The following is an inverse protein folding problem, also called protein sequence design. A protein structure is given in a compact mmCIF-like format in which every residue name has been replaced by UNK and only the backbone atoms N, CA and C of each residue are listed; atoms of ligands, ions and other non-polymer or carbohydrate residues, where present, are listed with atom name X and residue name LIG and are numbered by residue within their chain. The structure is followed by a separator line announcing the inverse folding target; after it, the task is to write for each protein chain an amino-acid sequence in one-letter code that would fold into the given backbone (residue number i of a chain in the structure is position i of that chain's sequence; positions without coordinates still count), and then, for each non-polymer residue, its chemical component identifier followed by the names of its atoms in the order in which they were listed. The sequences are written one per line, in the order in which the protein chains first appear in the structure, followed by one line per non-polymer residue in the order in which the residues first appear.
data_IF_096072414533
#
_entry.id   IF_096072414533
#
_cell.length_a   1.000
_cell.length_b   1.000
_cell.length_c   1.000
_cell.angle_alpha   90.00
_cell.angle_beta   90.00
_cell.angle_gamma   90.00
#
_symmetry.space_group_name_H-M   'P 1'
#
loop_
_entity.id
_entity.type
_entity.pdbx_description
1 polymer ?
#
# COMPACT_ATOMS: atom_id res chain seq x y z
N UNK A 1 27.98 7.15 -0.43
CA UNK A 1 27.05 6.12 0.15
C UNK A 1 26.10 4.62 -0.92
N UNK A 2 26.65 3.62 -0.97
CA UNK A 2 26.33 3.05 -2.11
C UNK A 2 24.76 2.44 -2.05
N UNK A 3 23.99 2.89 -0.81
CA UNK A 3 22.27 2.91 -0.67
C UNK A 3 21.64 4.07 -1.57
N UNK A 4 22.19 5.26 -1.68
CA UNK A 4 21.90 5.99 -2.17
C UNK A 4 21.85 6.27 -3.79
N UNK A 5 23.01 5.51 -4.11
CA UNK A 5 23.15 5.37 -5.29
C UNK A 5 22.69 4.30 -5.64
N UNK A 6 22.07 3.15 -5.26
CA UNK A 6 21.22 2.15 -5.35
C UNK A 6 20.06 2.92 -5.92
N UNK A 7 19.24 3.43 -5.06
CA UNK A 7 18.18 4.34 -5.05
C UNK A 7 18.28 5.20 -6.28
N UNK A 8 18.85 5.56 -6.74
CA UNK A 8 19.08 6.70 -7.78
C UNK A 8 19.30 5.73 -9.29
N UNK A 9 19.93 4.83 -9.57
CA UNK A 9 19.55 3.87 -10.05
C UNK A 9 18.25 3.24 -10.52
N UNK A 10 17.92 3.03 -8.93
CA UNK A 10 16.48 2.25 -9.54
C UNK A 10 15.37 3.55 -9.99
N UNK A 11 15.03 4.71 -8.98
CA UNK A 11 14.43 5.93 -9.61
C UNK A 11 14.88 5.70 -11.15
N UNK A 12 16.10 6.94 -11.56
CA UNK A 12 16.12 7.21 -12.70
C UNK A 12 16.43 6.29 -13.97
N UNK A 13 16.84 5.20 -13.64
CA UNK A 13 17.32 4.25 -14.86
C UNK A 13 16.44 2.86 -14.54
N UNK A 14 15.97 2.23 -13.61
CA UNK A 14 14.77 1.42 -14.05
C UNK A 14 13.10 1.75 -13.97
N UNK A 15 13.09 3.53 -13.62
CA UNK A 15 12.05 3.78 -13.32
C UNK A 15 11.00 3.16 -12.12
N UNK A 16 11.41 2.68 -11.05
CA UNK A 16 10.94 2.41 -10.39
C UNK A 16 10.67 3.69 -9.17
N UNK A 17 9.23 3.06 -8.17
CA UNK A 17 9.35 4.19 -7.14
C UNK A 17 9.49 4.03 -5.78
N UNK A 18 10.11 4.68 -5.22
CA UNK A 18 10.57 3.74 -3.51
C UNK A 18 9.90 5.18 -2.96
N UNK A 19 9.02 4.78 -1.71
CA UNK A 19 7.89 5.22 -0.64
C UNK A 19 8.58 4.77 0.41
N UNK A 20 8.79 5.87 1.06
CA UNK A 20 8.64 5.55 2.65
C UNK A 20 7.47 4.79 3.65
N UNK A 21 7.39 4.31 3.58
CA UNK A 21 6.55 3.01 4.54
C UNK A 21 6.53 2.97 5.42
N UNK A 22 5.10 3.51 6.19
CA UNK A 22 5.31 2.90 7.89
C UNK A 22 3.68 2.69 8.62
N UNK A 23 3.52 1.67 8.78
CA UNK A 23 2.28 1.37 10.18
C UNK A 23 1.68 2.34 11.02
N UNK A 24 0.58 3.35 10.50
CA UNK A 24 0.36 4.34 11.12
C UNK A 24 -0.50 4.22 12.75
N UNK A 25 -0.48 4.34 13.48
CA UNK A 25 -1.25 3.84 14.94
C UNK A 25 -1.34 5.46 15.60
N UNK A 26 -0.14 5.76 16.04
CA UNK A 26 -0.08 6.93 17.20
C UNK A 26 0.29 8.01 16.47
N UNK A 27 -0.21 9.39 16.91
CA UNK A 27 0.32 10.42 16.62
C UNK A 27 2.04 10.61 16.99
N UNK A 28 2.22 11.30 15.92
CA UNK A 28 3.83 10.85 16.01
C UNK A 28 5.06 9.92 16.14
N UNK A 29 4.11 8.69 15.48
CA UNK A 29 5.05 7.30 15.37
C UNK A 29 6.05 7.58 14.72
N UNK A 30 7.45 6.79 14.88
CA UNK A 30 8.89 7.16 14.05
C UNK A 30 9.35 8.00 13.94
N UNK A 31 8.70 9.85 14.45
CA UNK A 31 9.16 11.00 14.09
C UNK A 31 9.00 11.63 15.72
N UNK A 32 9.05 11.27 16.45
CA UNK A 32 9.08 11.87 17.95
C UNK A 32 10.11 11.71 18.36
N UNK A 33 10.88 12.86 18.24
CA UNK A 33 12.39 13.06 18.78
C UNK A 33 12.45 12.01 19.67
N UNK A 34 13.62 11.31 19.96
CA UNK A 34 13.93 10.33 21.68
C UNK A 34 14.02 11.08 22.37
N UNK A 35 13.50 10.69 23.75
CA UNK A 35 13.18 10.88 24.82
C UNK A 35 12.09 12.02 25.45
N UNK A 36 11.41 12.60 23.88
CA UNK A 36 10.32 13.29 24.07
C UNK A 36 8.90 12.73 23.51
N UNK A 37 7.94 13.06 24.94
CA UNK A 37 6.50 12.78 24.99
C UNK A 37 5.89 12.81 23.54
N UNK A 38 5.49 11.88 22.96
CA UNK A 38 4.18 12.32 21.46
C UNK A 38 3.59 12.97 21.82
N UNK A 39 2.56 13.27 22.75
CA UNK A 39 1.43 14.25 22.77
C UNK A 39 2.11 15.67 23.20
N UNK A 40 2.85 15.44 23.72
CA UNK A 40 3.84 17.10 24.63
C UNK A 40 4.69 17.57 22.91
N UNK A 41 5.45 16.93 22.50
CA UNK A 41 5.59 17.10 21.30
C UNK A 41 5.03 17.68 20.20
N UNK A 42 3.67 16.53 19.71
CA UNK A 42 2.71 17.02 18.38
C UNK A 42 1.45 17.83 18.98
N UNK A 43 0.99 17.28 20.17
CA UNK A 43 -0.02 18.24 20.22
C UNK A 43 0.19 19.77 21.12
N UNK A 44 1.01 19.71 22.04
CA UNK A 44 1.02 20.82 23.10
C UNK A 44 1.95 21.65 22.11
N UNK A 45 3.27 21.27 21.73
CA UNK A 45 4.15 22.38 21.11
C UNK A 45 3.91 22.32 19.77
N UNK A 46 4.05 21.51 18.56
CA UNK A 46 3.73 21.72 17.11
C UNK A 46 2.27 22.24 16.95
N UNK A 47 0.98 21.64 17.66
CA UNK A 47 -0.19 21.40 17.44
C UNK A 47 -0.69 22.44 18.39
N UNK A 48 0.36 23.39 19.11
CA UNK A 48 -0.68 24.47 19.87
C UNK A 48 -1.85 23.95 20.87
N UNK A 49 -1.42 22.96 21.40
CA UNK A 49 -2.93 22.42 22.47
C UNK A 49 -3.81 21.62 21.57
N UNK A 50 -3.82 21.87 19.90
CA UNK A 50 -4.92 21.30 19.11
C UNK A 50 -4.42 19.83 18.61
N UNK A 51 -5.16 18.44 18.64
CA UNK A 51 -4.79 17.68 18.21
C UNK A 51 -4.68 17.32 16.32
N UNK A 52 -5.53 18.28 15.62
CA UNK A 52 -5.45 18.43 14.45
C UNK A 52 -4.64 18.87 13.80
N UNK A 53 -4.14 20.15 14.24
CA UNK A 53 -2.99 20.63 14.21
C UNK A 53 -1.55 20.18 14.09
N UNK A 54 -1.79 19.02 15.49
CA UNK A 54 -0.62 18.30 15.77
C UNK A 54 -0.85 17.04 14.24
N UNK A 55 -1.70 16.86 14.00
CA UNK A 55 -1.86 15.58 13.23
C UNK A 55 -1.38 16.25 11.75
N UNK A 56 -1.29 17.63 11.32
CA UNK A 56 -1.35 18.38 10.36
C UNK A 56 0.53 18.25 10.41
N UNK A 57 1.07 19.09 11.35
CA UNK A 57 2.61 19.13 11.53
C UNK A 57 3.62 17.83 11.57
N UNK A 58 3.01 16.65 11.86
CA UNK A 58 2.86 15.27 11.88
C UNK A 58 3.31 14.80 10.71
N UNK A 59 2.24 15.60 9.29
CA UNK A 59 2.05 14.74 8.14
C UNK A 59 3.07 15.66 7.47
N UNK A 60 3.37 17.08 7.70
CA UNK A 60 3.93 17.97 7.15
C UNK A 60 5.78 17.43 6.94
N UNK A 61 5.74 16.74 8.31
CA UNK A 61 7.33 15.89 9.16
C UNK A 61 7.74 14.59 8.41
N UNK A 62 6.61 14.14 7.88
CA UNK A 62 6.76 12.79 7.17
C UNK A 62 7.18 13.73 5.34
N UNK A 63 6.26 14.71 5.09
CA UNK A 63 6.95 15.17 3.43
C UNK A 63 8.52 15.93 3.57
N UNK A 64 8.57 16.07 4.86
CA UNK A 64 10.15 16.74 4.99
C UNK A 64 10.83 15.43 5.08
N UNK A 65 10.46 14.75 5.86
CA UNK A 65 11.50 13.37 5.57
C UNK A 65 11.82 12.96 4.06
N UNK A 66 10.42 12.71 3.27
CA UNK A 66 10.02 12.56 2.05
C UNK A 66 11.34 12.89 0.92
N UNK A 67 11.22 14.55 0.95
CA UNK A 67 11.73 15.50 0.78
C UNK A 67 13.22 15.55 0.86
N UNK A 68 13.84 15.62 1.69
CA UNK A 68 15.11 15.13 2.20
C UNK A 68 16.07 13.84 1.49
N UNK A 69 14.94 12.84 1.64
CA UNK A 69 15.91 11.66 1.29
C UNK A 69 15.80 11.04 -0.14
N UNK A 70 14.61 12.01 -0.98
CA UNK A 70 14.41 12.03 -2.22
C UNK A 70 13.77 10.95 -2.88
N UNK A 71 12.47 10.88 -1.83
CA UNK A 71 11.86 9.75 -2.19
C UNK A 71 10.52 9.73 -2.81
N UNK A 72 9.96 9.16 -3.62
CA UNK A 72 8.89 9.30 -4.89
C UNK A 72 7.80 9.11 -4.05
N UNK A 73 7.18 8.87 -2.49
CA UNK A 73 6.48 9.42 -2.01
C UNK A 73 5.94 7.95 -0.18
N UNK A 74 4.78 7.81 -0.36
CA UNK A 74 4.31 8.21 1.60
C UNK A 74 3.47 6.69 0.95
N UNK A 75 4.00 5.89 1.62
CA UNK A 75 2.51 4.62 1.64
C UNK A 75 2.60 4.17 3.26
N UNK A 76 1.09 4.26 3.34
CA UNK A 76 0.52 4.65 4.57
C UNK A 76 0.15 3.18 5.14
N UNK A 77 0.69 2.58 5.88
CA UNK A 77 0.35 1.07 6.40
C UNK A 77 -0.73 1.02 7.35
N UNK A 78 -2.20 1.26 7.03
CA UNK A 78 -2.79 1.34 7.77
C UNK A 78 -4.11 0.25 7.70
N UNK A 79 -3.89 -0.32 9.06
CA UNK A 79 -4.29 -1.33 9.88
C UNK A 79 -4.96 -1.60 11.05
N UNK A 80 -6.23 -0.57 11.28
CA UNK A 80 -6.82 -0.61 13.16
C UNK A 80 -7.47 -1.48 12.97
N UNK A 81 -8.14 -2.19 12.13
CA UNK A 81 -8.93 -3.60 12.12
C UNK A 81 -8.26 -4.81 12.35
N UNK A 82 -6.81 -4.77 12.17
CA UNK A 82 -5.82 -5.63 12.52
C UNK A 82 -5.07 -5.42 13.58
N UNK A 83 -5.42 -4.52 14.60
CA UNK A 83 -4.79 -4.21 15.93
C UNK A 83 -3.71 -3.22 16.31
N UNK A 84 -3.62 -2.28 14.78
CA UNK A 84 -3.10 -1.30 14.93
C UNK A 84 -3.45 0.02 15.00
N UNK A 85 -4.46 0.03 15.77
CA UNK A 85 -5.57 0.97 16.31
C UNK A 85 -5.17 2.10 17.24
N UNK A 86 -4.41 3.22 17.17
CA UNK A 86 -3.61 4.00 18.00
C UNK A 86 -4.42 5.35 17.52
N UNK A 87 -4.33 6.21 18.56
CA UNK A 87 -4.55 7.76 18.40
C UNK A 87 -5.15 8.36 17.21
N UNK A 88 -4.03 8.06 16.27
CA UNK A 88 -4.26 8.50 14.74
C UNK A 88 -4.90 7.65 14.12
N UNK A 89 -4.74 6.34 13.99
CA UNK A 89 -5.63 5.21 13.40
C UNK A 89 -6.61 4.77 13.69
N UNK A 90 -7.20 5.43 14.80
CA UNK A 90 -8.28 4.40 15.80
C UNK A 90 -9.63 5.35 14.54
N UNK A 91 -10.21 3.59 13.75
CA UNK A 91 -11.14 4.07 12.58
C UNK A 91 -12.53 4.36 13.22
N UNK A 92 -12.85 4.06 14.18
CA UNK A 92 -14.03 4.38 14.65
C UNK A 92 -14.20 5.68 15.02
N UNK A 93 -13.01 5.96 14.91
CA UNK A 93 -13.48 7.83 15.06
C UNK A 93 -13.61 8.69 13.17
N UNK A 94 -13.51 7.68 12.17
CA UNK A 94 -13.95 7.82 11.26
C UNK A 94 -14.99 8.04 10.61
N UNK A 95 -15.84 8.94 11.04
CA UNK A 95 -17.34 9.38 10.75
C UNK A 95 -17.24 9.83 9.10
N UNK A 96 -17.88 9.60 8.06
CA UNK A 96 -18.88 10.10 6.75
C UNK A 96 -18.67 11.56 7.18
N UNK A 97 -18.84 11.98 7.98
CA UNK A 97 -19.89 13.68 7.98
C UNK A 97 -18.92 14.35 8.88
N UNK A 98 -17.81 13.86 9.14
CA UNK A 98 -16.72 15.13 9.88
C UNK A 98 -14.66 14.65 9.95
N UNK A 99 -14.68 15.90 10.50
CA UNK A 99 -13.10 16.11 10.67
C UNK A 99 -12.70 14.58 11.29
N UNK A 100 -11.86 13.93 10.64
CA UNK A 100 -11.76 12.57 11.10
C UNK A 100 -10.00 12.53 10.94
N UNK A 101 -9.12 12.48 11.88
CA UNK A 101 -7.61 12.63 11.80
C UNK A 101 -7.17 12.12 10.55
N UNK A 102 -7.26 10.95 10.41
CA UNK A 102 -6.84 10.28 8.96
C UNK A 102 -7.21 10.84 7.79
N UNK A 103 -8.41 11.42 7.49
CA UNK A 103 -8.76 12.28 6.71
C UNK A 103 -7.96 13.69 6.64
N UNK A 104 -8.06 14.15 7.59
CA UNK A 104 -6.77 16.14 7.65
C UNK A 104 -5.18 15.04 7.50
N UNK A 105 -5.04 13.95 7.62
CA UNK A 105 -3.42 13.08 7.65
C UNK A 105 -3.08 13.38 5.77
N UNK A 106 -4.23 12.33 5.57
CA UNK A 106 -3.93 11.68 3.95
C UNK A 106 -4.12 13.78 3.20
N UNK A 107 -5.09 14.45 3.59
CA UNK A 107 -5.46 15.92 2.71
C UNK A 107 -4.12 16.37 3.02
N UNK A 108 -4.04 16.59 4.26
CA UNK A 108 -2.05 17.38 4.14
C UNK A 108 -0.92 16.84 3.36
N UNK A 109 -0.85 15.29 3.90
CA UNK A 109 0.55 14.58 2.85
C UNK A 109 0.58 14.87 1.52
N UNK A 110 -1.73 14.46 0.91
CA UNK A 110 -1.81 14.98 -0.58
C UNK A 110 -1.32 16.16 -0.98
N UNK A 111 -1.90 17.31 -0.11
CA UNK A 111 -1.72 18.55 -0.86
C UNK A 111 -0.07 19.11 -0.56
N UNK A 112 0.45 18.43 -0.13
CA UNK A 112 2.61 18.57 -0.62
C UNK A 112 2.49 17.42 -1.34
N UNK A 113 2.53 16.25 -1.43
CA UNK A 113 3.47 15.11 -2.37
C UNK A 113 2.59 15.12 -3.90
N UNK A 114 1.40 15.32 -4.19
CA UNK A 114 0.57 15.15 -5.31
C UNK A 114 1.57 16.51 -5.97
N UNK A 115 1.41 17.89 -6.00
CA UNK A 115 2.25 18.69 -6.44
C UNK A 115 3.63 18.58 -6.88
N UNK A 116 4.13 17.75 -6.32
CA UNK A 116 5.62 17.33 -5.96
C UNK A 116 6.19 16.52 -7.14
N UNK A 117 4.47 16.02 -7.69
CA UNK A 117 4.33 14.59 -8.73
C UNK A 117 4.91 13.26 -7.87
N UNK A 118 4.78 13.20 -6.61
CA UNK A 118 5.03 12.32 -5.20
C UNK A 118 3.83 11.76 -4.91
N UNK A 119 3.69 10.20 -4.94
CA UNK A 119 3.23 9.31 -4.85
C UNK A 119 2.49 9.38 -3.40
N UNK A 120 0.54 9.15 -3.24
CA UNK A 120 0.46 8.35 -1.74
C UNK A 120 -0.38 7.31 -1.83
N UNK A 121 0.17 6.45 -0.87
CA UNK A 121 -0.14 4.84 -0.86
C UNK A 121 -1.24 4.47 0.12
N UNK A 122 -1.89 3.75 0.09
CA UNK A 122 -2.66 3.34 0.96
C UNK A 122 -2.88 1.81 1.30
N UNK A 123 -1.69 1.42 2.19
CA UNK A 123 -1.72 -0.27 2.56
C UNK A 123 -2.71 -0.91 3.22
N UNK A 124 -3.64 -2.12 3.97
CA UNK A 124 -3.76 -2.78 4.80
C UNK A 124 -5.27 -2.23 4.61
N UNK A 125 -6.36 -1.58 4.57
CA UNK A 125 -7.74 -0.94 5.31
C UNK A 125 -7.79 0.00 4.13
N UNK A 126 -7.48 -0.29 2.64
CA UNK A 126 -8.37 1.06 2.34
C UNK A 126 -9.85 1.55 2.26
N UNK A 127 -10.54 0.15 2.37
CA UNK A 127 -12.08 0.58 2.58
C UNK A 127 -12.47 1.53 3.64
N UNK A 128 -11.57 1.67 4.68
CA UNK A 128 -12.42 2.78 5.74
C UNK A 128 -11.77 3.98 4.99
N UNK A 129 -11.60 4.27 4.15
CA UNK A 129 -11.91 5.63 3.64
C UNK A 129 -12.84 5.96 3.18
N UNK A 130 -13.20 7.27 3.24
CA UNK A 130 -14.27 7.89 2.81
C UNK A 130 -14.40 8.09 1.30
N UNK A 131 -15.28 8.31 0.32
CA UNK A 131 -15.52 8.76 -1.14
C UNK A 131 -14.27 9.67 -1.51
N UNK A 132 -14.71 10.92 -0.92
CA UNK A 132 -13.51 12.08 -0.87
C UNK A 132 -12.05 11.93 -0.63
N UNK A 133 -11.47 11.11 0.66
CA UNK A 133 -10.33 10.61 1.02
C UNK A 133 -9.79 9.63 -0.38
N UNK A 134 -10.26 8.51 -0.73
CA UNK A 134 -9.96 7.68 -1.48
C UNK A 134 -9.77 8.47 -2.89
N UNK A 135 -10.14 9.99 -3.21
CA UNK A 135 -9.46 10.73 -4.24
C UNK A 135 -8.11 11.03 -4.51
N UNK A 136 -7.65 10.99 -3.16
CA UNK A 136 -6.63 11.55 -2.83
C UNK A 136 -5.24 11.03 -3.13
N UNK A 137 -5.85 9.25 -2.73
CA UNK A 137 -4.67 7.91 -2.74
C UNK A 137 -4.16 7.97 -4.41
N UNK A 138 -3.57 7.29 -4.77
CA UNK A 138 -3.16 7.08 -5.95
C UNK A 138 -3.06 5.70 -6.02
N UNK A 139 -2.61 4.43 -4.97
CA UNK A 139 -2.72 3.10 -5.25
C UNK A 139 -3.09 2.98 -3.99
N UNK A 140 -4.05 1.54 -3.95
CA UNK A 140 -4.47 0.80 -3.00
C UNK A 140 -3.90 -0.16 -2.90
N UNK A 141 -2.95 -0.85 -1.85
CA UNK A 141 -2.72 -2.11 -1.64
C UNK A 141 -3.25 -3.12 -0.96
N UNK A 142 -4.26 -3.70 -1.34
CA UNK A 142 -4.48 -4.91 -0.36
C UNK A 142 -3.76 -6.22 -0.89
N UNK A 143 -3.96 -5.99 0.66
CA UNK A 143 -2.80 -7.64 1.36
C UNK A 143 -4.01 -8.87 1.89
N UNK A 144 -3.91 -9.60 0.29
CA UNK A 144 -4.62 -10.33 -0.17
C UNK A 144 -4.32 -11.80 0.49
N UNK A 145 -3.14 -12.07 1.96
CA UNK A 145 -1.83 -12.77 2.04
C UNK A 145 -3.18 -14.32 2.50
N UNK A 146 -4.25 -14.27 3.19
CA UNK A 146 -5.12 -15.40 3.89
C UNK A 146 -6.27 -15.39 2.90
N UNK A 147 -6.53 -15.28 1.83
CA UNK A 147 -7.64 -14.96 0.77
C UNK A 147 -7.81 -16.44 0.31
N UNK A 148 -9.04 -16.93 0.88
CA UNK A 148 -9.26 -18.05 0.01
C UNK A 148 -9.99 -18.49 -1.48
N UNK A 149 -9.91 -17.24 -2.11
CA UNK A 149 -10.72 -17.56 -3.69
C UNK A 149 -10.19 -15.88 -4.36
N UNK A 150 -10.00 -15.50 -5.51
CA UNK A 150 -10.55 -14.63 -6.19
C UNK A 150 -11.58 -13.91 -6.18
N UNK A 151 -12.86 -14.34 -5.81
CA UNK A 151 -13.99 -14.03 -5.82
C UNK A 151 -14.10 -12.57 -4.10
N UNK A 152 -13.48 -13.85 -3.05
CA UNK A 152 -13.18 -13.46 -1.86
C UNK A 152 -12.48 -11.84 -2.10
N UNK A 153 -11.35 -11.67 -3.28
CA UNK A 153 -10.45 -10.55 -2.98
C UNK A 153 -11.39 -9.38 -3.64
N UNK A 154 -11.98 -10.02 -4.96
CA UNK A 154 -12.59 -8.95 -5.52
C UNK A 154 -14.26 -8.79 -4.61
N UNK A 155 -14.33 -9.08 -3.77
CA UNK A 155 -15.57 -8.82 -2.75
C UNK A 155 -14.82 -7.82 -1.88
N UNK A 156 -13.93 -8.02 -1.21
CA UNK A 156 -13.05 -6.78 -0.62
C UNK A 156 -12.64 -5.68 -1.44
N UNK A 157 -12.05 -5.52 -2.31
CA UNK A 157 -11.78 -4.58 -3.12
C UNK A 157 -12.38 -3.88 -3.77
N UNK A 158 -13.79 -4.51 -4.34
CA UNK A 158 -15.27 -3.44 -5.07
C UNK A 158 -15.68 -2.82 -3.46
N UNK A 159 -14.93 -1.48 -3.55
CA UNK A 159 -16.11 -0.76 -2.53
C UNK A 159 -16.47 0.13 -3.36
N UNK A 160 -17.84 0.58 -2.71
CA UNK A 160 -18.27 1.86 -3.39
C UNK A 160 -17.41 3.70 -3.22
N UNK A 161 -17.14 3.50 -1.96
CA UNK A 161 -16.43 4.31 -1.57
C UNK A 161 -14.99 4.54 -2.38
N UNK A 162 -14.29 3.60 -2.66
CA UNK A 162 -12.62 3.62 -3.38
C UNK A 162 -13.36 4.25 -4.96
N UNK A 163 -12.23 5.73 -5.27
CA UNK A 163 -12.07 5.92 -6.38
C UNK A 163 -11.29 5.26 -7.44
N UNK A 164 -11.89 4.70 -8.46
CA UNK A 164 -11.43 3.70 -9.41
C UNK A 164 -10.68 2.87 -8.77
N UNK A 165 -11.47 2.08 -8.07
CA UNK A 165 -10.86 0.99 -7.28
C UNK A 165 -10.37 -0.73 -8.38
N UNK A 166 -10.27 -0.57 -9.27
CA UNK A 166 -10.14 -1.40 -10.25
C UNK A 166 -8.25 -1.10 -10.97
N UNK A 167 -8.53 0.26 -11.65
CA UNK A 167 -7.18 0.90 -11.76
C UNK A 167 -6.05 0.75 -10.42
N UNK A 168 -7.17 1.49 -9.73
CA UNK A 168 -6.29 1.78 -8.78
C UNK A 168 -4.85 0.48 -7.43
N UNK A 169 -5.70 -0.43 -7.47
CA UNK A 169 -5.89 -1.55 -6.50
C UNK A 169 -4.55 -2.28 -7.02
N UNK A 170 -3.24 -2.48 -5.87
CA UNK A 170 -2.39 -3.64 -5.82
C UNK A 170 -2.83 -4.77 -5.10
N UNK A 171 -2.51 -6.21 -5.58
CA UNK A 171 -3.21 -7.30 -4.82
C UNK A 171 -1.61 -7.66 -4.13
N UNK A 172 -1.79 -8.10 -3.35
CA UNK A 172 -0.38 -8.71 -2.75
C UNK A 172 -0.51 -9.86 -2.27
N UNK A 173 0.25 -10.78 -2.35
CA UNK A 173 0.98 -12.55 -1.20
C UNK A 173 1.60 -12.07 -0.72
N UNK A 174 1.45 -12.88 0.44
CA UNK A 174 2.68 -13.12 1.53
C UNK A 174 3.75 -13.94 0.89
N UNK A 175 5.02 -13.46 1.26
CA UNK A 175 6.16 -14.84 0.55
C UNK A 175 6.98 -15.03 2.28
N UNK A 176 6.78 -14.16 3.15
CA UNK A 176 7.49 -14.58 4.45
C UNK A 176 7.46 -16.15 4.59
N UNK A 177 6.07 -16.91 3.96
CA UNK A 177 5.96 -18.17 4.55
C UNK A 177 5.29 -18.99 3.38
N UNK A 178 5.61 -18.20 2.00
CA UNK A 178 4.47 -18.76 1.14
C UNK A 178 6.08 -18.65 -0.44
N UNK A 179 7.08 -18.01 0.43
CA UNK A 179 8.37 -17.90 -0.88
C UNK A 179 8.22 -19.65 -1.77
N UNK A 180 8.72 -20.27 -1.43
CA UNK A 180 8.47 -21.60 -2.05
C UNK A 180 7.39 -21.34 -3.01
N UNK A 181 6.49 -21.49 -3.29
CA UNK A 181 5.32 -21.84 -3.32
C UNK A 181 4.30 -20.89 -4.59
N UNK A 182 4.93 -19.42 -3.83
CA UNK A 182 4.28 -18.12 -4.81
C UNK A 182 3.32 -17.79 -4.26
N UNK A 183 2.96 -17.97 -2.71
CA UNK A 183 1.51 -17.34 -1.79
C UNK A 183 1.43 -19.06 -1.40
N UNK A 184 0.67 -18.89 -0.43
CA UNK A 184 -0.43 -19.77 0.19
C UNK A 184 -1.21 -20.83 -0.63
N UNK A 185 -0.73 -22.24 -0.36
CA UNK A 185 -0.51 -23.03 -1.30
C UNK A 185 -2.33 -23.94 -1.39
N UNK A 186 -3.06 -23.34 0.34
CA UNK A 186 -4.72 -24.14 0.86
C UNK A 186 -5.19 -23.42 -1.00
N UNK A 187 -4.58 -22.46 -1.46
CA UNK A 187 -5.74 -21.35 -2.22
C UNK A 187 -5.81 -21.84 -3.99
N UNK A 188 -7.59 -21.95 -4.21
CA UNK A 188 -7.79 -22.46 -5.26
C UNK A 188 -8.13 -21.96 -6.23
N UNK A 189 -7.26 -21.80 -7.45
CA UNK A 189 -7.23 -20.99 -8.60
C UNK A 189 -8.74 -21.17 -9.04
N UNK A 190 -9.03 -19.82 -9.39
CA UNK A 190 -10.22 -20.15 -10.13
C UNK A 190 -9.75 -20.06 -12.17
N UNK A 191 -8.47 -20.86 -12.49
CA UNK A 191 -8.24 -20.90 -13.94
C UNK A 191 -7.89 -22.79 -13.48
N UNK A 192 -8.60 -23.41 -13.89
CA UNK A 192 -8.31 -24.77 -14.15
C UNK A 192 -6.67 -25.06 -14.43
N UNK A 193 -6.27 -25.02 -15.47
CA UNK A 193 -4.76 -24.99 -15.76
C UNK A 193 -3.86 -24.25 -14.76
N UNK A 194 -4.03 -23.63 -13.68
CA UNK A 194 -3.35 -23.64 -12.96
C UNK A 194 -3.34 -24.27 -11.52
N UNK A 195 -4.50 -24.57 -11.30
CA UNK A 195 -4.85 -25.48 -10.72
C UNK A 195 -3.50 -26.32 -9.39
N UNK A 196 -3.08 -27.28 -10.27
CA UNK A 196 -1.78 -27.98 -10.35
C UNK A 196 -0.59 -27.22 -10.48
N UNK A 197 -0.61 -26.19 -10.43
CA UNK A 197 0.47 -25.08 -10.84
C UNK A 197 1.60 -24.61 -8.77
N UNK A 198 2.23 -25.30 -8.74
CA UNK A 198 3.12 -23.63 -7.29
C UNK A 198 2.82 -22.54 -7.97
N UNK A 199 2.48 -21.95 -7.04
CA UNK A 199 2.36 -20.26 -7.45
C UNK A 199 0.62 -20.04 -8.08
N UNK A 200 -0.18 -20.74 -7.63
CA UNK A 200 -1.51 -20.34 -7.76
C UNK A 200 -2.29 -18.77 -7.51
N UNK A 201 -1.82 -18.98 -6.39
CA UNK A 201 -2.38 -18.16 -5.82
C UNK A 201 -1.43 -16.50 -6.41
N UNK A 202 -0.39 -16.11 -6.99
CA UNK A 202 0.03 -14.97 -7.60
C UNK A 202 -0.17 -14.89 -8.73
N UNK A 203 -0.33 -16.16 -9.42
CA UNK A 203 -0.37 -16.28 -10.91
C UNK A 203 -2.23 -15.97 -11.19
N UNK A 204 -2.91 -16.30 -10.02
CA UNK A 204 -4.52 -15.99 -10.28
C UNK A 204 -4.56 -14.27 -10.20
N UNK A 205 -3.62 -13.99 -9.03
CA UNK A 205 -3.92 -12.13 -8.81
C UNK A 205 -3.76 -11.79 -10.24
N UNK A 206 -2.18 -12.07 -10.56
CA UNK A 206 -1.75 -11.64 -11.81
C UNK A 206 -2.36 -11.47 -13.20
N UNK A 207 -3.69 -12.37 -13.32
CA UNK A 207 -4.41 -12.85 -14.14
C UNK A 207 -5.89 -12.76 -13.76
N UNK A 208 -6.71 -11.96 -12.75
CA UNK A 208 -7.75 -11.70 -12.67
C UNK A 208 -8.36 -10.80 -13.42
N UNK A 209 -9.45 -11.41 -13.50
CA UNK A 209 -10.64 -10.95 -14.35
C UNK A 209 -11.78 -10.49 -13.51
N UNK A 210 -11.76 -9.12 -13.99
CA UNK A 210 -12.74 -8.53 -13.00
C UNK A 210 -13.71 -8.12 -13.84
N UNK A 211 -15.25 -8.18 -12.88
CA UNK A 211 -16.67 -7.94 -14.01
C UNK A 211 -16.78 -7.00 -14.53
N UNK A 212 -15.88 -6.19 -14.24
CA UNK A 212 -16.22 -4.81 -15.39
C UNK A 212 -14.91 -5.21 -17.15
N UNK A 213 -14.82 -6.31 -17.27
CA UNK A 213 -13.30 -6.48 -18.15
C UNK A 213 -12.15 -5.52 -17.91
N UNK A 214 -12.00 -4.64 -16.91
CA UNK A 214 -10.72 -3.81 -16.73
C UNK A 214 -9.86 -4.89 -16.14
N UNK A 215 -8.58 -4.50 -16.41
CA UNK A 215 -7.60 -4.62 -15.60
C UNK A 215 -7.26 -4.27 -14.35
N UNK A 216 -6.86 -5.18 -13.54
CA UNK A 216 -6.55 -4.49 -12.01
C UNK A 216 -4.88 -3.95 -11.85
N UNK A 217 -4.83 -2.79 -10.99
CA UNK A 217 -3.65 -2.21 -11.15
C UNK A 217 -2.88 -2.70 -10.74
N UNK A 218 -2.16 -3.89 -10.02
CA UNK A 218 -0.93 -4.40 -10.01
C UNK A 218 -0.80 -5.42 -9.30
N UNK A 219 -0.18 -6.22 -9.03
CA UNK A 219 0.56 -7.34 -7.78
C UNK A 219 1.62 -7.14 -7.04
N UNK A 220 1.54 -7.45 -6.07
CA UNK A 220 2.75 -7.03 -5.29
C UNK A 220 2.93 -8.43 -4.40
N UNK A 221 4.04 -8.36 -3.65
CA UNK A 221 4.68 -9.66 -2.73
C UNK A 221 4.95 -8.51 -1.11
N UNK A 222 4.85 -9.07 -0.21
CA UNK A 222 5.46 -9.04 1.24
C UNK A 222 6.24 -10.19 1.51
N UNK A 223 7.22 -10.00 1.38
CA UNK A 223 8.46 -9.35 1.35
C UNK A 223 9.05 -9.92 -0.05
N UNK A 224 9.67 -8.78 -1.43
CA UNK A 224 10.17 -9.29 -2.25
C UNK A 224 11.71 -10.69 -2.34
N UNK A 225 11.55 -9.65 -1.75
CA UNK A 225 13.31 -10.49 -0.98
C UNK A 225 13.41 -12.10 -0.94
N UNK A 226 11.93 -12.55 -0.41
CA UNK A 226 11.99 -14.00 -0.17
C UNK A 226 12.01 -14.77 -1.44
N UNK A 227 11.33 -14.32 -2.87
CA UNK A 227 11.61 -14.60 -3.92
C UNK A 227 12.76 -14.63 -4.12
N UNK A 228 13.84 -13.87 -3.73
CA UNK A 228 14.98 -14.10 -4.44
C UNK A 228 16.09 -15.95 -4.41
N UNK A 229 15.89 -16.56 -3.09
CA UNK A 229 16.25 -17.47 -3.03
C UNK A 229 16.10 -18.70 -4.14
N UNK A 230 14.92 -18.64 -4.88
CA UNK A 230 14.22 -19.33 -5.65
C UNK A 230 15.23 -19.35 -7.05
N UNK A 231 15.07 -20.92 -7.76
CA UNK A 231 15.57 -21.00 -9.08
C UNK A 231 14.79 -21.09 -10.25
N UNK A 232 14.98 -19.82 -10.73
CA UNK A 232 15.73 -18.73 -10.80
C UNK A 232 15.18 -18.07 -10.17
N UNK A 233 16.29 -16.72 -9.33
CA UNK A 233 15.89 -15.48 -8.53
C UNK A 233 14.48 -15.41 -8.98
N UNK A 234 13.96 -15.01 -7.88
CA UNK A 234 12.38 -14.40 -8.53
C UNK A 234 11.44 -15.00 -9.35
N UNK A 235 11.17 -16.11 -9.22
CA UNK A 235 10.72 -17.11 -9.92
C UNK A 235 9.18 -16.71 -9.91
N UNK A 236 8.85 -16.39 -8.93
CA UNK A 236 7.09 -16.11 -8.68
C UNK A 236 6.69 -15.14 -9.49
N UNK A 237 7.57 -13.68 -8.83
CA UNK A 237 7.10 -12.46 -9.96
C UNK A 237 7.33 -12.85 -11.29
N UNK A 238 8.57 -13.28 -11.71
CA UNK A 238 8.62 -13.37 -13.04
C UNK A 238 7.86 -14.05 -13.84
N UNK A 239 7.39 -15.09 -12.83
CA UNK A 239 6.11 -16.11 -13.55
C UNK A 239 4.93 -15.34 -13.84
N UNK A 240 4.62 -14.33 -12.68
CA UNK A 240 3.55 -13.74 -12.42
C UNK A 240 3.24 -12.50 -13.79
N UNK A 241 4.55 -12.04 -13.84
CA UNK A 241 4.40 -11.13 -15.26
C UNK A 241 4.41 -11.53 -16.26
N UNK A 242 4.66 -12.72 -16.43
CA UNK A 242 4.84 -13.60 -18.19
C UNK A 242 3.52 -13.45 -18.28
N UNK A 243 2.50 -14.53 -17.23
CA UNK A 243 1.35 -14.86 -17.08
C UNK A 243 0.44 -13.57 -17.58
N UNK A 244 -0.01 -12.60 -16.18
CA UNK A 244 -0.67 -11.53 -16.66
C UNK A 244 -0.23 -10.48 -18.24
N UNK A 245 0.80 -10.70 -18.36
CA UNK A 245 0.99 -9.82 -19.76
C UNK A 245 0.38 -10.97 -20.98
N UNK A 246 0.23 -12.25 -20.95
CA UNK A 246 -0.05 -12.73 -21.91
C UNK A 246 -1.55 -12.59 -21.55
N UNK A 247 -1.87 -12.74 -20.57
CA UNK A 247 -3.61 -12.18 -20.35
C UNK A 247 -4.05 -11.25 -20.54
N UNK A 248 -3.38 -10.08 -20.37
CA UNK A 248 -3.68 -8.83 -21.20
C UNK A 248 -2.82 -8.24 -21.80
N UNK A 249 -2.40 -8.30 -23.33
CA UNK A 249 -1.39 -8.09 -23.94
C UNK A 249 -2.06 -6.67 -24.17
N UNK A 250 -1.53 -5.78 -23.41
CA UNK A 250 -1.46 -3.69 -23.47
C UNK A 250 -0.58 -3.26 -23.32
N UNK A 251 0.00 -1.91 -24.06
CA UNK A 251 0.57 -0.98 -23.51
C UNK A 251 1.10 -0.88 -22.04
N UNK A 252 2.15 -1.40 -21.49
CA UNK A 252 2.23 -0.30 -20.35
C UNK A 252 2.58 0.81 -20.69
N UNK A 253 1.28 1.93 -20.45
CA UNK A 253 1.24 3.09 -21.15
C UNK A 253 1.61 4.05 -19.81
#
# INVERSE_FOLDING_TARGET
DEQKADLKFFQEVKGGKALLCWIIQDLGDQLTPKGLNATQYWVEEKGQGNFIEGVKAYANAICDSIEKYNLDGFDIDYEPGYGHSGTLANYQTISPSGNNKMQVFIETLSARLRPAGRMLVMDGQPDLLSTETSKLVDHYIYQAYWESSTSSVIYKINKPNLDDWERKTIITVEFEQGWKTGGITYYTSVRPELNSMEGNQILDYATLDLPSGKRIGGIGTYHMEYDYPNDPPYKWLRKALYFGNQVYPGKFD
#
